data_IF_114473323016
#
_entry.id   IF_114473323016
#
_cell.length_a   1.000
_cell.length_b   1.000
_cell.length_c   1.000
_cell.angle_alpha   90.00
_cell.angle_beta   90.00
_cell.angle_gamma   90.00
#
_symmetry.space_group_name_H-M   'P 1'
#
loop_
_entity.id
_entity.type
_entity.pdbx_description
1 polymer ?
#
# COMPACT_ATOMS: atom_id res chain seq x y z
N UNK A 1 2.69 -15.46 -12.85
CA UNK A 1 1.91 -14.74 -12.77
C UNK A 1 0.94 -14.63 -11.65
N UNK A 2 0.21 -15.96 -11.11
CA UNK A 2 -0.05 -15.96 -9.75
C UNK A 2 0.58 -15.17 -8.76
N UNK A 3 1.63 -14.75 -8.65
CA UNK A 3 2.14 -14.16 -7.20
C UNK A 3 2.02 -12.49 -7.76
N UNK A 4 1.82 -12.24 -8.67
CA UNK A 4 1.42 -10.60 -9.09
C UNK A 4 -0.15 -10.36 -8.60
N UNK A 5 -0.60 -11.31 -9.04
CA UNK A 5 -2.35 -11.27 -8.44
C UNK A 5 -2.56 -11.47 -7.34
N UNK A 6 -1.69 -12.08 -6.21
CA UNK A 6 -1.88 -12.40 -4.82
C UNK A 6 -1.28 -11.61 -4.30
N UNK A 7 -0.16 -10.62 -4.69
CA UNK A 7 0.40 -9.29 -4.19
C UNK A 7 -0.53 -8.08 -4.49
N UNK A 8 -1.07 -7.95 -5.27
CA UNK A 8 -1.96 -6.99 -6.07
C UNK A 8 -2.90 -7.18 -5.32
N UNK A 9 -4.11 -7.70 -5.03
CA UNK A 9 -5.25 -8.69 -4.28
C UNK A 9 -4.76 -7.99 -2.87
N UNK A 10 -3.87 -8.44 -2.29
CA UNK A 10 -3.54 -7.73 -0.56
C UNK A 10 -3.10 -6.08 -0.64
N UNK A 11 -2.44 -5.73 -1.83
CA UNK A 11 -2.49 -4.30 -1.86
C UNK A 11 -3.70 -3.63 -1.90
N UNK A 12 -4.53 -4.25 -2.58
CA UNK A 12 -6.35 -3.70 -3.02
C UNK A 12 -7.16 -3.74 -2.02
N UNK A 13 -7.03 -4.78 -0.79
CA UNK A 13 -7.18 -4.91 0.26
C UNK A 13 -7.31 -3.19 1.38
N UNK A 14 -6.42 -3.37 1.32
CA UNK A 14 -5.33 -1.81 2.70
C UNK A 14 -5.74 -0.69 1.70
N UNK A 15 -5.72 -0.65 0.37
CA UNK A 15 -6.07 0.43 -0.54
C UNK A 15 -7.56 1.04 -0.03
N UNK A 16 -8.51 -0.34 -0.63
CA UNK A 16 -9.88 -0.24 0.22
C UNK A 16 -10.30 -0.05 1.32
N UNK A 17 -9.32 -0.37 2.53
CA UNK A 17 -9.35 -0.12 3.90
C UNK A 17 -9.42 1.38 3.73
N UNK A 18 -8.16 1.89 3.50
CA UNK A 18 -7.53 3.40 3.21
C UNK A 18 -9.04 3.95 3.00
N UNK A 19 -9.28 3.67 1.68
CA UNK A 19 -10.70 4.93 1.21
C UNK A 19 -12.10 4.55 2.39
N UNK A 20 -12.34 3.57 3.13
CA UNK A 20 -13.65 2.97 3.72
C UNK A 20 -13.31 4.17 5.02
N UNK A 21 -11.80 3.86 5.89
CA UNK A 21 -11.80 4.87 7.21
C UNK A 21 -12.28 5.74 7.25
N UNK A 22 -12.33 7.09 6.16
CA UNK A 22 -12.51 7.96 6.48
C UNK A 22 -14.48 8.28 6.00
N UNK A 23 -15.02 7.79 5.53
CA UNK A 23 -16.51 6.97 5.12
C UNK A 23 -16.69 6.85 6.83
N UNK A 24 -16.46 6.06 7.28
CA UNK A 24 -16.39 5.32 8.71
C UNK A 24 -16.19 6.62 9.89
N UNK A 25 -15.36 7.35 9.24
CA UNK A 25 -15.39 8.46 10.16
C UNK A 25 -16.52 9.50 10.42
N UNK A 26 -16.94 9.61 9.13
CA UNK A 26 -18.39 10.42 8.78
C UNK A 26 -19.56 9.59 9.37
N UNK A 27 -19.76 8.51 9.38
CA UNK A 27 -20.58 7.89 10.12
C UNK A 27 -20.71 8.33 11.46
N UNK A 28 -19.35 8.18 12.23
CA UNK A 28 -19.46 8.85 13.74
C UNK A 28 -19.86 10.38 14.07
N UNK A 29 -19.72 10.93 12.92
CA UNK A 29 -20.18 12.29 12.82
C UNK A 29 -21.44 12.32 12.85
N UNK A 30 -22.39 11.89 12.03
CA UNK A 30 -23.32 11.36 12.02
C UNK A 30 -24.49 11.39 13.84
N UNK A 31 -23.64 9.94 14.35
CA UNK A 31 -23.88 9.54 15.49
C UNK A 31 -23.81 10.25 16.68
N UNK A 32 -22.55 11.15 16.28
CA UNK A 32 -22.75 12.28 17.54
C UNK A 32 -23.76 14.19 17.53
N UNK A 33 -23.88 13.74 15.78
CA UNK A 33 -25.10 15.08 16.18
C UNK A 33 -26.37 14.14 16.38
N UNK A 34 -26.56 13.05 15.83
CA UNK A 34 -28.22 12.64 16.67
C UNK A 34 -27.96 12.47 18.41
N UNK A 35 -26.77 12.37 19.02
CA UNK A 35 -26.69 12.05 20.70
C UNK A 35 -26.90 13.96 20.63
N UNK A 36 -26.37 15.13 19.92
CA UNK A 36 -26.47 15.89 20.23
C UNK A 36 -27.80 16.63 20.17
N UNK A 37 -29.01 16.36 19.53
CA UNK A 37 -30.28 16.33 18.92
C UNK A 37 -30.99 16.09 20.28
N UNK A 38 -30.32 14.92 20.46
CA UNK A 38 -31.04 13.78 21.97
C UNK A 38 -31.32 15.02 23.11
N UNK A 39 -30.02 15.31 23.27
CA UNK A 39 -29.66 15.60 24.85
C UNK A 39 -29.91 17.32 25.02
N UNK A 40 -30.31 18.21 23.62
CA UNK A 40 -30.75 19.73 23.72
C UNK A 40 -31.19 20.52 24.55
N UNK A 41 -32.01 19.65 25.44
CA UNK A 41 -32.09 20.23 27.20
C UNK A 41 -31.09 20.55 27.79
N UNK A 42 -30.07 19.71 27.86
CA UNK A 42 -28.94 20.31 28.50
C UNK A 42 -27.84 20.44 27.82
N UNK A 43 -27.36 21.82 28.20
CA UNK A 43 -26.28 22.85 27.25
C UNK A 43 -24.66 22.14 27.85
N UNK A 44 -24.91 21.32 28.92
CA UNK A 44 -23.73 20.68 29.48
C UNK A 44 -23.71 19.56 28.82
N UNK A 45 -23.80 18.73 27.92
CA UNK A 45 -23.87 17.82 27.07
C UNK A 45 -23.48 17.72 25.66
N UNK A 46 -23.49 19.09 25.22
CA UNK A 46 -23.45 19.50 24.37
C UNK A 46 -22.03 19.36 23.39
N UNK A 47 -21.31 20.00 24.39
CA UNK A 47 -19.66 19.31 24.15
C UNK A 47 -19.35 18.14 24.60
N UNK A 48 -19.43 17.37 25.16
CA UNK A 48 -18.82 16.01 25.08
C UNK A 48 -19.61 15.03 23.51
N UNK A 49 -20.82 15.60 23.23
CA UNK A 49 -21.03 14.73 21.76
C UNK A 49 -20.49 15.46 20.37
N UNK A 50 -20.21 16.47 20.82
CA UNK A 50 -19.27 17.39 19.57
C UNK A 50 -17.86 16.33 19.45
N UNK A 51 -17.44 16.21 20.73
CA UNK A 51 -15.84 15.97 21.02
C UNK A 51 -16.19 14.92 20.86
N UNK A 52 -16.95 13.46 20.34
CA UNK A 52 -16.91 12.70 19.74
C UNK A 52 -17.01 12.64 18.35
N UNK A 53 -18.25 13.14 17.78
CA UNK A 53 -18.32 13.31 16.21
C UNK A 53 -16.65 14.00 15.74
N UNK A 54 -15.93 15.01 16.19
CA UNK A 54 -14.71 15.36 15.97
C UNK A 54 -13.98 14.19 15.78
N UNK A 55 -13.50 13.36 17.10
CA UNK A 55 -12.37 12.49 17.00
C UNK A 55 -12.71 11.51 16.61
N UNK A 56 -14.00 11.51 16.10
CA UNK A 56 -14.23 9.99 15.09
C UNK A 56 -13.78 10.33 13.66
N UNK A 57 -14.09 11.46 13.25
CA UNK A 57 -13.43 11.78 12.04
C UNK A 57 -12.14 11.73 11.86
N UNK A 58 -11.58 12.74 13.05
CA UNK A 58 -10.11 12.65 13.17
C UNK A 58 -9.19 11.27 13.55
N UNK A 59 -9.88 10.13 13.83
CA UNK A 59 -9.06 9.13 13.82
C UNK A 59 -9.49 8.28 12.33
N UNK A 60 -10.67 8.49 11.77
CA UNK A 60 -10.57 7.97 10.97
C UNK A 60 -9.82 8.55 9.78
N UNK A 61 -9.51 9.82 9.65
CA UNK A 61 -8.34 10.57 8.70
C UNK A 61 -7.17 9.75 8.78
N UNK A 62 -6.67 9.73 10.17
CA UNK A 62 -5.67 9.23 10.83
C UNK A 62 -4.98 7.82 10.32
N UNK A 63 -6.39 6.97 10.50
CA UNK A 63 -5.86 5.55 9.72
C UNK A 63 -5.76 5.55 8.63
N UNK A 64 -6.76 6.26 7.89
CA UNK A 64 -7.18 6.06 6.76
C UNK A 64 -5.12 6.56 6.12
N UNK A 65 -4.78 7.62 6.47
CA UNK A 65 -3.55 8.33 5.57
C UNK A 65 -2.30 8.03 5.96
N UNK A 66 -2.21 7.65 7.72
CA UNK A 66 -0.96 7.33 7.84
C UNK A 66 -0.56 5.65 8.52
N UNK A 67 -1.99 4.82 7.82
CA UNK A 67 -2.09 3.51 8.45
C UNK A 67 -2.00 3.18 7.04
N UNK A 68 -3.44 2.95 6.22
CA UNK A 68 -3.42 1.88 5.22
C UNK A 68 -3.11 2.33 3.51
N UNK A 69 -3.39 3.72 3.25
CA UNK A 69 -2.55 4.38 2.38
C UNK A 69 -1.07 3.78 2.43
N UNK A 70 -0.19 3.86 3.20
CA UNK A 70 0.81 3.51 3.27
C UNK A 70 0.98 2.46 3.35
N UNK A 71 0.81 1.61 4.07
CA UNK A 71 0.92 -0.03 3.52
C UNK A 71 0.71 -0.22 2.26
N UNK A 72 -0.71 -0.17 2.09
CA UNK A 72 -0.96 -0.69 0.59
C UNK A 72 0.28 0.06 -0.54
N UNK A 73 0.90 1.15 -0.28
CA UNK A 73 1.91 1.75 -0.87
C UNK A 73 3.53 0.88 -0.89
N UNK A 74 3.50 0.25 0.42
CA UNK A 74 4.92 -0.38 0.37
C UNK A 74 4.78 -2.07 0.18
N UNK A 75 3.70 -2.35 0.19
CA UNK A 75 3.02 -3.95 -0.58
C UNK A 75 3.41 -3.67 -2.09
N UNK A 76 2.92 -2.69 -2.48
CA UNK A 76 2.91 -2.73 -3.98
C UNK A 76 4.97 -2.51 -4.31
N UNK A 77 5.20 -1.30 -3.62
CA UNK A 77 6.65 -1.73 -3.74
C UNK A 77 7.70 -2.55 -3.94
N UNK A 78 6.96 -3.25 -2.35
CA UNK A 78 7.86 -4.75 -2.21
C UNK A 78 7.16 -5.98 -3.48
N UNK A 79 6.21 -6.29 -3.62
CA UNK A 79 5.65 -6.58 -5.41
C UNK A 79 6.25 -6.27 -6.19
N UNK A 80 6.75 -5.53 -6.38
CA UNK A 80 7.46 -4.66 -7.74
C UNK A 80 9.21 -5.46 -7.44
N UNK A 81 9.71 -5.05 -6.24
CA UNK A 81 10.75 -5.57 -5.93
C UNK A 81 11.14 -7.33 -6.67
N UNK A 82 9.82 -7.99 -6.06
CA UNK A 82 10.01 -9.67 -6.11
C UNK A 82 9.50 -9.84 -7.63
N UNK A 83 9.10 -8.99 -8.50
CA UNK A 83 8.58 -9.57 -9.76
C UNK A 83 9.66 -9.17 -10.27
N UNK A 84 10.70 -8.36 -9.92
CA UNK A 84 11.85 -8.02 -11.25
C UNK A 84 12.95 -9.16 -10.52
N UNK A 85 13.12 -9.64 -9.71
CA UNK A 85 14.15 -10.63 -8.93
C UNK A 85 13.80 -12.20 -10.12
N UNK A 86 12.56 -12.38 -9.41
CA UNK A 86 11.93 -13.51 -10.40
C UNK A 86 12.00 -12.83 -12.09
N UNK A 87 11.69 -12.21 -12.35
CA UNK A 87 11.94 -12.15 -14.48
C UNK A 87 13.28 -11.99 -14.15
N UNK A 88 14.24 -11.65 -13.37
CA UNK A 88 15.62 -11.88 -13.81
C UNK A 88 16.12 -13.08 -13.75
N UNK A 89 15.77 -13.87 -12.90
CA UNK A 89 15.94 -15.18 -12.88
C UNK A 89 15.37 -16.38 -14.11
N UNK A 90 14.10 -15.62 -14.56
CA UNK A 90 13.70 -16.43 -15.89
C UNK A 90 14.31 -16.03 -16.69
N UNK A 91 14.74 -14.92 -16.91
CA UNK A 91 15.47 -14.63 -18.47
C UNK A 91 16.92 -15.33 -17.96
N UNK A 92 17.37 -15.53 -17.22
CA UNK A 92 18.76 -15.98 -16.89
C UNK A 92 18.56 -17.33 -17.29
N UNK A 93 17.92 -18.31 -16.41
CA UNK A 93 17.75 -19.70 -16.67
C UNK A 93 17.19 -19.30 -18.48
N UNK A 94 16.11 -18.75 -19.01
CA UNK A 94 15.87 -18.33 -20.69
C UNK A 94 17.49 -18.54 -21.69
N UNK A 95 18.45 -17.56 -21.12
CA UNK A 95 19.77 -17.43 -21.49
C UNK A 95 20.43 -18.04 -21.86
N UNK A 96 20.91 -19.01 -20.14
CA UNK A 96 21.31 -20.41 -20.50
C UNK A 96 21.23 -21.59 -21.69
N UNK A 97 20.15 -21.83 -21.08
CA UNK A 97 19.31 -22.91 -22.45
C UNK A 97 19.42 -22.60 -23.97
N UNK A 98 19.56 -21.23 -24.28
CA UNK A 98 19.88 -20.91 -25.79
C UNK A 98 21.53 -21.35 -26.09
N UNK A 99 22.15 -21.36 -24.75
CA UNK A 99 23.35 -21.10 -24.88
C UNK A 99 23.96 -19.94 -25.13
N UNK A 100 23.87 -18.90 -25.33
CA UNK A 100 24.05 -17.48 -25.29
C UNK A 100 25.70 -17.27 -24.39
N UNK A 101 26.57 -16.43 -25.06
CA UNK A 101 27.71 -16.11 -24.06
C UNK A 101 27.70 -15.50 -22.77
N UNK A 102 27.80 -16.20 -21.55
CA UNK A 102 27.83 -15.80 -20.32
C UNK A 102 28.01 -14.64 -20.20
N UNK A 103 28.78 -13.60 -21.56
CA UNK A 103 29.19 -12.26 -21.20
C UNK A 103 28.52 -11.09 -21.29
N UNK A 104 27.23 -11.95 -22.56
CA UNK A 104 26.47 -11.32 -23.46
C UNK A 104 25.13 -11.57 -22.41
N UNK A 105 25.00 -12.54 -21.20
CA UNK A 105 23.67 -13.11 -20.43
C UNK A 105 23.81 -11.92 -19.37
N UNK A 106 24.99 -11.17 -18.93
CA UNK A 106 25.46 -10.39 -17.88
C UNK A 106 25.02 -9.01 -18.20
N UNK A 107 25.41 -8.74 -19.42
CA UNK A 107 25.49 -7.41 -19.59
C UNK A 107 23.80 -7.11 -20.12
N UNK A 108 22.95 -8.15 -20.59
CA UNK A 108 21.38 -8.36 -20.46
C UNK A 108 21.11 -7.68 -18.82
N UNK A 109 21.08 -8.76 -18.44
CA UNK A 109 20.78 -9.34 -16.80
C UNK A 109 21.02 -7.74 -15.70
N UNK A 110 22.24 -6.80 -16.22
CA UNK A 110 22.56 -5.63 -15.78
C UNK A 110 21.74 -4.96 -16.21
N UNK A 111 21.05 -4.51 -17.68
CA UNK A 111 20.57 -3.81 -18.15
C UNK A 111 19.06 -3.62 -17.06
N UNK A 112 18.38 -4.29 -16.34
CA UNK A 112 17.72 -4.83 -15.80
C UNK A 112 18.02 -3.58 -14.34
N UNK A 113 19.05 -3.61 -13.67
CA UNK A 113 19.66 -3.17 -12.29
C UNK A 113 20.13 -1.86 -12.27
N UNK A 114 19.21 -1.02 -11.44
CA UNK A 114 20.73 0.15 -11.39
C UNK A 114 21.42 0.32 -11.36
N UNK A 115 22.10 1.71 -12.06
CA UNK A 115 23.48 1.46 -12.44
C UNK A 115 24.04 1.32 -11.36
N UNK A 116 24.08 2.02 -9.89
CA UNK A 116 25.03 1.41 -8.37
C UNK A 116 24.94 0.08 -7.93
N UNK A 117 24.09 -1.07 -8.58
CA UNK A 117 23.84 -1.87 -8.54
C UNK A 117 25.01 -3.11 -9.84
N UNK A 118 24.68 -2.68 -10.55
CA UNK A 118 25.58 -3.27 -11.87
C UNK A 118 27.19 -3.51 -11.80
N UNK A 119 27.54 -4.71 -11.44
CA UNK A 119 28.88 -5.46 -10.99
C UNK A 119 28.76 -6.13 -12.26
N UNK A 120 30.66 -6.15 -12.90
CA UNK A 120 31.07 -6.72 -13.40
C UNK A 120 31.81 -7.70 -13.23
N UNK A 121 31.71 -9.05 -13.31
CA UNK A 121 32.59 -10.09 -13.05
C UNK A 121 33.56 -10.49 -14.14
N UNK A 122 33.83 -9.97 -15.38
CA UNK A 122 35.01 -9.95 -16.37
C UNK A 122 35.39 -9.11 -16.61
N UNK A 123 34.88 -7.59 -16.08
CA UNK A 123 36.30 -6.73 -15.77
C UNK A 123 37.66 -7.20 -15.23
#
# INVERSE_FOLDING_TARGET
DFIRDRHQFGAEIFNTMGSFAPAMGMIGTLIGLVQMLQSMEDPSTIGPAMAVALLTTFYGAIMANLVFIPMAGKLKTRSKEEVLVKELIVNGVIALAVGENPRIVEQKLNAFLPPSERKSQFE
#
